data_IF_273742014629
#
_entry.id   IF_273742014629
#
_cell.length_a   1.000
_cell.length_b   1.000
_cell.length_c   1.000
_cell.angle_alpha   90.00
_cell.angle_beta   90.00
_cell.angle_gamma   90.00
#
_symmetry.space_group_name_H-M   'P 1'
#
loop_
_entity.id
_entity.type
_entity.pdbx_description
1 polymer ?
#
# COMPACT_ATOMS: atom_id res chain seq x y z
N UNK A 1 -3.85 -9.43 1.44
CA UNK A 1 -3.15 -10.57 1.70
C UNK A 1 -2.05 -9.93 2.88
N UNK A 2 -0.77 -8.96 2.15
CA UNK A 2 0.20 -8.41 2.37
C UNK A 2 -0.06 -7.52 3.48
N UNK A 3 -1.17 -6.25 3.06
CA UNK A 3 -1.44 -5.76 4.60
C UNK A 3 -1.74 -6.27 5.82
N UNK A 4 -2.48 -7.85 5.52
CA UNK A 4 -2.66 -8.51 6.63
C UNK A 4 -1.34 -9.22 7.57
N UNK A 5 0.00 -9.52 6.62
CA UNK A 5 0.93 -9.42 6.93
C UNK A 5 2.39 -8.58 7.39
N UNK A 6 1.77 -6.95 7.10
CA UNK A 6 2.32 -6.15 7.39
C UNK A 6 1.16 -5.52 9.17
N UNK A 7 -0.09 -5.78 9.36
CA UNK A 7 -0.93 -5.16 10.21
C UNK A 7 -1.69 -4.15 9.64
N UNK A 8 -1.17 -3.28 8.43
CA UNK A 8 -1.81 -2.08 8.33
C UNK A 8 -1.67 -2.23 6.61
N UNK A 9 -1.58 -1.33 6.11
CA UNK A 9 -3.30 -0.41 6.61
C UNK A 9 -4.16 -1.30 6.34
N UNK A 10 -5.69 -1.00 6.37
CA UNK A 10 -6.48 -1.57 6.43
C UNK A 10 -7.22 -1.77 4.98
N UNK A 11 -7.23 -2.86 4.32
CA UNK A 11 -7.72 -3.24 3.42
C UNK A 11 -9.13 -3.99 3.58
N UNK A 12 -10.54 -3.37 3.09
CA UNK A 12 -11.38 -4.26 2.97
C UNK A 12 -11.09 -5.58 2.63
N UNK A 13 -12.15 -6.42 3.10
CA UNK A 13 -11.86 -7.74 2.65
C UNK A 13 -12.18 -7.88 1.03
N UNK A 14 -11.52 -9.19 0.60
CA UNK A 14 -11.70 -8.85 -1.27
C UNK A 14 -10.86 -10.15 -1.73
N UNK A 15 -11.82 -10.43 -2.61
CA UNK A 15 -11.83 -12.25 -2.73
C UNK A 15 -11.99 -12.53 -3.97
N UNK A 16 -11.49 -13.56 -4.23
CA UNK A 16 -11.20 -14.02 -5.63
C UNK A 16 -12.67 -14.42 -6.12
N UNK A 17 -12.99 -14.15 -7.26
CA UNK A 17 -14.69 -14.87 -7.71
C UNK A 17 -14.81 -15.12 -9.02
N UNK A 18 -15.87 -16.05 -9.99
CA UNK A 18 -15.62 -16.22 -11.20
C UNK A 18 -16.58 -15.08 -11.62
N UNK A 19 -16.13 -13.78 -12.32
CA UNK A 19 -17.23 -13.17 -13.20
C UNK A 19 -17.40 -13.54 -14.69
N UNK A 20 -18.48 -12.45 -15.04
CA UNK A 20 -18.83 -12.75 -16.25
C UNK A 20 -17.50 -12.85 -17.60
N UNK A 21 -16.85 -12.28 -17.28
CA UNK A 21 -15.65 -12.45 -18.14
C UNK A 21 -14.14 -13.18 -17.72
N UNK A 22 -14.65 -13.95 -16.67
CA UNK A 22 -13.32 -14.75 -16.38
C UNK A 22 -13.09 -14.36 -14.65
N UNK A 23 -11.99 -14.71 -13.67
CA UNK A 23 -11.73 -14.81 -12.72
C UNK A 23 -11.66 -12.97 -12.54
N UNK A 24 -12.14 -12.56 -11.34
CA UNK A 24 -11.69 -11.13 -10.79
C UNK A 24 -12.14 -11.16 -9.48
N UNK A 25 -11.56 -9.72 -9.08
CA UNK A 25 -11.71 -9.50 -7.45
C UNK A 25 -13.08 -8.79 -7.20
N UNK A 26 -13.76 -9.69 -5.97
CA UNK A 26 -14.77 -8.58 -5.54
C UNK A 26 -14.56 -8.21 -4.03
N UNK A 27 -14.50 -7.10 -3.88
CA UNK A 27 -14.28 -6.44 -2.71
C UNK A 27 -15.77 -6.38 -1.77
N UNK A 28 -15.45 -6.32 -0.43
CA UNK A 28 -16.29 -5.98 0.62
C UNK A 28 -16.70 -4.34 0.41
N UNK A 29 -18.06 -3.32 0.36
CA UNK A 29 -18.45 -2.26 0.33
C UNK A 29 -18.50 -1.92 1.62
N UNK A 30 -17.43 -0.45 1.86
CA UNK A 30 -17.66 0.17 2.90
C UNK A 30 -18.24 1.53 2.85
N UNK A 31 -19.36 1.85 4.12
CA UNK A 31 -20.08 2.66 3.77
C UNK A 31 -18.70 3.99 4.76
N UNK A 32 -18.98 4.95 4.26
CA UNK A 32 -17.55 6.19 4.34
C UNK A 32 -17.75 7.14 4.53
N UNK A 33 -17.73 8.49 4.94
CA UNK A 33 -17.83 9.73 4.72
C UNK A 33 -17.01 10.08 3.74
N UNK A 34 -17.61 10.45 2.75
CA UNK A 34 -16.60 11.08 1.07
C UNK A 34 -15.94 12.48 1.76
N UNK A 35 -16.31 12.93 2.37
CA UNK A 35 -15.88 14.58 2.96
C UNK A 35 -14.61 14.28 3.83
N UNK A 36 -14.43 13.20 4.81
CA UNK A 36 -13.58 12.69 4.79
C UNK A 36 -12.21 11.76 4.26
N UNK A 37 -11.38 12.52 3.87
CA UNK A 37 -10.28 11.77 2.84
C UNK A 37 -9.04 12.41 3.45
N UNK A 38 -7.83 11.90 2.27
CA UNK A 38 -6.63 12.26 2.74
C UNK A 38 -5.55 13.51 3.31
N UNK A 39 -6.70 14.40 1.95
CA UNK A 39 -6.17 16.28 2.06
C UNK A 39 -6.87 16.50 2.86
N UNK A 40 -7.95 16.26 3.46
CA UNK A 40 -8.29 16.65 5.04
C UNK A 40 -8.52 15.91 6.51
N UNK A 41 -7.83 15.16 6.46
CA UNK A 41 -7.36 14.11 7.41
C UNK A 41 -5.78 14.05 7.94
N UNK A 42 -5.13 14.49 6.74
CA UNK A 42 -3.44 14.72 6.95
C UNK A 42 -2.96 15.04 8.21
N UNK A 43 -3.34 15.58 8.74
CA UNK A 43 -2.92 16.54 9.92
C UNK A 43 -3.54 15.64 11.24
N UNK A 44 -4.75 15.72 11.36
CA UNK A 44 -5.30 14.61 12.72
C UNK A 44 -4.77 12.96 12.46
N UNK A 45 -4.44 12.45 11.47
CA UNK A 45 -4.14 11.07 11.20
C UNK A 45 -2.30 11.24 10.87
N UNK A 46 -1.81 11.36 10.67
CA UNK A 46 -0.46 11.73 10.19
C UNK A 46 0.32 10.24 10.33
N UNK A 47 0.10 9.60 11.84
CA UNK A 47 0.81 8.14 12.17
C UNK A 47 -0.11 7.36 11.14
N UNK A 48 -0.98 7.36 10.95
CA UNK A 48 -2.31 6.37 10.12
C UNK A 48 -1.23 6.46 8.41
N UNK A 49 -1.39 7.66 8.22
CA UNK A 49 -1.24 7.76 6.82
C UNK A 49 0.58 7.77 6.78
N UNK A 50 1.48 7.27 7.49
CA UNK A 50 2.85 7.34 7.43
C UNK A 50 2.52 5.75 7.34
N UNK A 51 1.73 5.25 7.84
CA UNK A 51 1.52 3.28 7.31
C UNK A 51 1.17 3.56 5.86
N UNK A 52 -0.16 4.15 5.59
CA UNK A 52 -0.35 4.15 4.47
C UNK A 52 0.82 4.30 3.43
N UNK A 53 1.46 5.68 3.25
CA UNK A 53 2.40 6.22 2.78
C UNK A 53 3.66 4.95 2.57
N UNK A 54 4.15 4.21 3.54
CA UNK A 54 4.97 3.16 3.72
C UNK A 54 4.65 1.95 2.96
N UNK A 55 3.16 1.83 3.29
CA UNK A 55 2.58 0.28 2.11
C UNK A 55 2.85 0.85 0.86
N UNK A 56 2.59 2.79 0.26
CA UNK A 56 2.52 2.74 -0.99
C UNK A 56 3.84 2.41 -1.84
N UNK A 57 4.71 2.60 -1.18
CA UNK A 57 6.25 2.25 -1.35
C UNK A 57 6.56 0.84 -1.16
N UNK A 58 5.76 0.05 -0.56
CA UNK A 58 6.41 -1.22 -0.52
C UNK A 58 5.49 -2.31 -1.66
N UNK A 59 3.97 -1.85 -1.94
CA UNK A 59 3.54 -2.26 -2.91
C UNK A 59 3.36 -1.83 -3.89
N UNK A 60 4.48 -0.20 -4.41
CA UNK A 60 4.94 0.57 -5.51
C UNK A 60 3.30 0.91 -5.76
N UNK A 61 1.97 1.11 -5.03
CA UNK A 61 0.70 1.76 -5.49
C UNK A 61 1.21 3.47 -6.95
N UNK A 62 0.64 2.58 -7.99
CA UNK A 62 0.54 3.72 -9.02
C UNK A 62 -0.94 4.52 -9.06
N UNK A 63 -1.37 4.82 -8.15
CA UNK A 63 -2.51 5.42 -8.40
C UNK A 63 -3.02 6.05 -7.23
N UNK A 64 -2.37 6.10 -6.35
CA UNK A 64 -3.01 6.57 -4.81
C UNK A 64 -3.85 8.51 -4.77
N UNK A 65 -4.81 8.43 -4.86
CA UNK A 65 -5.56 9.11 -4.48
C UNK A 65 -6.14 9.55 -3.35
N UNK A 66 -6.60 11.00 -2.87
CA UNK A 66 -7.16 11.66 -1.61
C UNK A 66 -8.02 10.52 -1.60
N UNK A 67 -9.04 10.83 -2.05
CA UNK A 67 -10.24 9.95 -1.85
C UNK A 67 -10.42 8.43 -1.86
N UNK A 68 -8.78 8.01 -2.04
CA UNK A 68 -8.82 6.60 -1.63
C UNK A 68 -8.68 5.79 -0.40
N UNK A 69 -8.60 6.90 0.57
CA UNK A 69 -8.42 6.75 2.21
C UNK A 69 -9.75 6.99 2.74
N UNK A 70 -10.55 5.98 3.25
CA UNK A 70 -12.07 6.44 3.55
C UNK A 70 -12.34 5.88 4.94
N UNK A 71 -12.73 6.87 5.39
CA UNK A 71 -12.93 6.99 7.33
C UNK A 71 -14.38 5.97 7.41
N UNK A 72 -14.22 4.74 8.08
CA UNK A 72 -15.59 4.21 8.19
C UNK A 72 -16.26 5.07 9.47
N UNK A 73 -17.66 4.77 9.59
CA UNK A 73 -18.72 5.56 10.58
C UNK A 73 -18.30 5.18 12.23
N UNK A 74 -17.01 3.95 12.06
CA UNK A 74 -16.49 4.15 13.75
C UNK A 74 -15.12 4.60 13.57
N UNK A 75 -14.47 4.98 12.53
CA UNK A 75 -13.87 5.97 12.97
C UNK A 75 -12.50 5.53 12.35
N UNK A 76 -12.37 4.50 11.84
CA UNK A 76 -11.42 3.46 11.28
C UNK A 76 -10.62 3.97 9.74
N UNK A 77 -9.62 4.08 9.66
CA UNK A 77 -8.91 4.63 8.09
C UNK A 77 -8.47 3.15 7.78
N UNK A 78 -9.69 3.24 6.49
CA UNK A 78 -9.17 2.04 5.69
C UNK A 78 -8.98 2.51 4.16
N UNK A 79 -8.24 1.78 2.81
CA UNK A 79 -7.93 1.92 1.80
C UNK A 79 -8.07 1.32 0.82
N UNK A 80 -8.19 1.76 -0.39
CA UNK A 80 -8.75 1.12 -1.45
C UNK A 80 -7.85 1.33 -2.60
N UNK A 81 -8.32 0.39 -3.89
CA UNK A 81 -8.50 0.77 -5.28
C UNK A 81 -6.55 0.45 -5.47
N UNK A 82 -6.24 -1.01 -5.34
CA UNK A 82 -4.81 -1.49 -5.08
C UNK A 82 -4.87 -2.19 -6.70
N UNK A 83 -5.49 -1.92 -7.71
CA UNK A 83 -5.30 -2.44 -9.04
C UNK A 83 -4.33 -1.73 -9.87
N UNK A 84 -3.24 -1.40 -9.70
CA UNK A 84 -2.51 -0.45 -10.16
C UNK A 84 -1.08 -0.53 -9.25
N UNK A 85 -0.69 -1.94 -9.05
CA UNK A 85 0.00 -2.22 -8.05
C UNK A 85 1.35 -3.14 -8.07
N UNK A 86 2.45 -3.24 -7.61
CA UNK A 86 3.30 -3.94 -7.80
C UNK A 86 4.46 -3.89 -9.06
N UNK A 87 3.83 -3.44 -10.00
CA UNK A 87 4.69 -3.24 -10.94
C UNK A 87 6.14 -3.45 -11.19
N UNK A 88 6.82 -4.47 -11.69
CA UNK A 88 8.54 -4.22 -11.51
C UNK A 88 9.39 -2.98 -11.60
N UNK A 89 8.90 -2.30 -12.65
CA UNK A 89 9.58 -0.72 -12.13
C UNK A 89 8.73 0.03 -11.36
N UNK A 90 9.75 1.02 -10.80
CA UNK A 90 9.34 2.03 -10.11
C UNK A 90 8.13 3.16 -10.87
N UNK A 91 7.11 2.72 -10.73
CA UNK A 91 5.45 3.09 -10.77
C UNK A 91 4.73 4.14 -9.62
N UNK A 92 5.74 4.17 -8.31
CA UNK A 92 4.84 4.81 -7.54
C UNK A 92 4.09 6.63 -7.58
N UNK A 93 3.18 6.34 -7.53
CA UNK A 93 2.27 8.12 -7.71
C UNK A 93 1.66 7.98 -6.72
N UNK A 94 1.67 8.40 -5.63
CA UNK A 94 0.50 8.82 -4.59
C UNK A 94 0.87 10.50 -4.29
N UNK A 95 -0.61 10.68 -3.39
CA UNK A 95 -0.61 12.13 -3.22
C UNK A 95 -0.12 12.22 -1.43
N UNK A 96 0.45 11.28 -0.58
CA UNK A 96 0.87 11.05 0.51
C UNK A 96 2.59 11.21 0.56
N UNK A 97 3.07 12.13 -0.22
CA UNK A 97 4.48 12.67 -0.09
C UNK A 97 5.03 13.27 0.78
N UNK A 98 4.27 13.65 2.35
CA UNK A 98 4.70 14.41 3.25
C UNK A 98 5.37 13.89 4.10
N UNK A 99 5.70 13.33 4.08
CA UNK A 99 7.11 12.23 5.30
C UNK A 99 8.47 11.94 4.72
N UNK A 100 8.74 12.49 3.55
CA UNK A 100 9.46 12.35 2.44
C UNK A 100 10.73 12.80 3.20
N UNK A 101 11.58 11.44 3.71
CA UNK A 101 13.21 11.87 4.02
C UNK A 101 13.11 11.80 5.76
N UNK A 102 11.83 12.05 6.23
CA UNK A 102 11.27 11.38 7.73
C UNK A 102 12.15 10.06 8.14
N UNK A 103 12.64 9.76 9.54
CA UNK A 103 12.93 8.09 9.63
C UNK A 103 11.37 7.21 9.86
N UNK A 104 12.06 6.06 9.39
CA UNK A 104 10.70 5.13 9.27
C UNK A 104 10.29 4.91 10.96
N UNK A 105 9.46 5.15 11.74
CA UNK A 105 9.16 4.49 13.22
C UNK A 105 9.30 3.41 13.45
N UNK A 106 10.28 3.28 14.09
CA UNK A 106 10.94 1.54 14.87
C UNK A 106 9.74 0.52 14.98
N UNK A 107 8.53 1.11 15.31
CA UNK A 107 7.55 -0.14 14.77
C UNK A 107 7.15 -0.72 13.86
N UNK A 108 6.87 0.13 12.66
CA UNK A 108 6.67 0.17 11.28
C UNK A 108 8.26 -0.74 10.47
N UNK A 109 9.43 0.12 10.88
CA UNK A 109 10.42 -0.84 10.77
C UNK A 109 10.72 -2.89 11.35
N UNK A 110 10.21 -2.77 12.09
CA UNK A 110 10.26 -4.16 13.15
C UNK A 110 9.23 -4.89 12.03
N UNK A 111 7.87 -4.32 11.49
CA UNK A 111 7.19 -5.05 10.84
C UNK A 111 7.51 -5.19 9.07
N UNK A 112 8.18 -4.53 8.68
CA UNK A 112 9.26 -4.43 7.28
C UNK A 112 10.26 -5.74 7.67
N UNK A 113 11.08 -5.92 8.84
CA UNK A 113 11.77 -6.94 9.35
C UNK A 113 11.00 -7.99 9.55
N UNK A 114 10.02 -8.09 9.71
CA UNK A 114 9.55 -9.63 9.52
C UNK A 114 8.68 -9.67 8.48
N UNK A 115 7.82 -8.92 7.49
CA UNK A 115 7.90 -8.88 5.96
C UNK A 115 8.87 -9.12 5.34
N UNK A 116 9.94 -8.93 5.76
CA UNK A 116 11.30 -9.45 4.66
C UNK A 116 11.22 -10.79 4.75
N UNK A 117 11.31 -11.39 6.11
CA UNK A 117 11.57 -12.53 6.47
C UNK A 117 10.44 -13.66 6.32
N UNK A 118 8.91 -13.08 6.29
CA UNK A 118 8.03 -14.11 5.22
C UNK A 118 7.75 -14.00 3.91
N UNK A 119 8.44 -12.57 3.35
CA UNK A 119 8.98 -13.30 1.33
C UNK A 119 10.22 -14.02 1.55
N UNK A 120 10.49 -14.42 2.19
CA UNK A 120 11.72 -15.71 1.82
C UNK A 120 11.25 -16.62 1.49
N UNK A 121 10.51 -17.32 1.95
CA UNK A 121 9.24 -18.41 2.30
C UNK A 121 8.30 -18.59 2.66
N UNK A 122 7.60 -19.89 2.50
CA UNK A 122 6.27 -19.97 3.13
C UNK A 122 4.93 -19.58 2.31
N UNK A 123 3.90 -19.87 3.32
CA UNK A 123 2.34 -19.66 2.43
C UNK A 123 2.42 -18.29 1.64
N UNK A 124 2.78 -17.11 2.44
CA UNK A 124 2.89 -15.84 1.81
C UNK A 124 3.40 -15.95 0.27
N UNK A 125 4.53 -16.54 0.07
CA UNK A 125 5.22 -16.71 -1.25
C UNK A 125 4.17 -17.60 -2.14
N UNK A 126 4.08 -18.56 -1.47
CA UNK A 126 2.86 -19.44 -2.63
C UNK A 126 2.31 -18.58 -2.86
N UNK A 127 1.47 -18.20 -2.29
CA UNK A 127 0.15 -17.30 -2.30
C UNK A 127 0.41 -16.04 -3.45
N UNK A 128 1.45 -15.08 -3.18
CA UNK A 128 2.23 -14.67 -4.10
C UNK A 128 2.40 -14.81 -5.41
N UNK A 129 3.32 -15.89 -5.63
CA UNK A 129 3.69 -16.46 -6.50
C UNK A 129 2.56 -17.21 -7.85
N UNK A 130 1.49 -17.07 -6.70
CA UNK A 130 0.39 -17.64 -7.68
C UNK A 130 -0.61 -16.21 -8.33
N UNK A 131 -0.03 -15.30 -7.67
CA UNK A 131 -0.57 -13.69 -8.09
C UNK A 131 0.27 -12.83 -8.71
N UNK A 132 1.54 -12.94 -8.73
CA UNK A 132 2.73 -11.73 -9.16
C UNK A 132 2.98 -12.71 -10.48
N UNK A 133 3.73 -11.86 -11.46
CA UNK A 133 5.16 -12.52 -11.85
C UNK A 133 6.42 -13.11 -11.09
N UNK A 134 7.16 -13.09 -11.44
CA UNK A 134 8.52 -13.71 -10.94
C UNK A 134 9.39 -12.14 -10.80
N UNK A 135 8.75 -11.47 -11.71
CA UNK A 135 9.98 -9.78 -11.77
C UNK A 135 9.33 -9.16 -10.52
N UNK A 136 7.95 -8.93 -10.23
CA UNK A 136 7.53 -8.25 -9.76
C UNK A 136 6.92 -8.91 -8.36
N UNK A 137 7.28 -9.82 -7.97
CA UNK A 137 7.68 -10.60 -6.65
C UNK A 137 9.30 -10.16 -6.18
N UNK A 138 10.49 -10.21 -7.33
CA UNK A 138 11.60 -9.83 -6.79
C UNK A 138 11.81 -8.11 -6.41
N UNK A 139 10.75 -7.48 -7.63
CA UNK A 139 10.53 -6.18 -7.17
C UNK A 139 10.10 -5.44 -5.58
N UNK A 140 9.28 -6.15 -5.05
CA UNK A 140 8.44 -6.07 -3.83
C UNK A 140 9.50 -6.35 -3.10
N UNK A 141 10.73 -7.85 -2.51
CA UNK A 141 11.74 -8.10 -1.84
C UNK A 141 12.69 -6.91 -2.12
N UNK A 142 12.90 -6.17 -3.63
CA UNK A 142 13.66 -5.52 -3.83
C UNK A 142 13.20 -3.87 -2.74
N UNK A 143 11.94 -3.51 -2.59
CA UNK A 143 11.38 -2.65 -2.25
C UNK A 143 11.42 -2.58 -0.87
N UNK A 144 11.39 -3.92 -0.10
CA UNK A 144 11.11 -3.71 1.37
C UNK A 144 12.98 -3.80 1.95
N UNK A 145 13.67 -4.45 1.17
CA UNK A 145 14.96 -4.53 1.15
C UNK A 145 15.95 -2.90 1.55
N UNK A 146 15.09 -2.26 0.43
CA UNK A 146 15.90 -0.90 0.00
C UNK A 146 15.55 -0.20 1.37
N UNK A 147 14.42 -0.18 1.80
CA UNK A 147 13.72 0.72 2.98
C UNK A 147 14.34 0.54 3.95
N UNK A 148 14.97 -0.97 4.66
CA UNK A 148 15.03 -1.35 5.45
C UNK A 148 16.61 -1.06 5.73
N UNK A 149 17.34 -0.59 4.30
CA UNK A 149 18.39 -0.87 4.66
C UNK A 149 18.68 1.09 4.63
N UNK A 150 17.66 1.64 4.07
CA UNK A 150 17.96 3.50 4.40
C UNK A 150 17.50 3.93 5.45
N UNK A 151 16.20 3.29 5.61
CA UNK A 151 15.55 3.92 7.13
C UNK A 151 14.45 4.86 7.21
N UNK A 152 14.49 5.42 5.86
CA UNK A 152 13.92 6.86 5.70
C UNK A 152 12.52 6.76 4.91
N UNK A 153 11.71 7.63 4.54
CA UNK A 153 11.17 7.15 3.32
C UNK A 153 11.56 8.00 2.08
N UNK A 154 11.25 7.46 1.26
CA UNK A 154 11.95 7.30 -0.15
C UNK A 154 11.73 8.98 -0.76
N UNK A 155 12.18 9.72 -1.27
CA UNK A 155 11.87 10.89 -2.75
C UNK A 155 11.32 9.94 -3.40
N UNK A 156 10.37 10.76 -4.02
CA UNK A 156 9.81 10.21 -5.10
C UNK A 156 10.60 10.01 -6.33
N UNK A 157 10.50 9.02 -7.55
CA UNK A 157 11.04 8.29 -8.52
C UNK A 157 11.17 9.54 -10.04
N UNK A 158 11.79 9.08 -10.96
CA UNK A 158 11.50 10.12 -12.16
C UNK A 158 10.35 9.76 -12.22
N UNK A 159 9.53 11.19 -12.61
CA UNK A 159 8.34 11.28 -13.68
C UNK A 159 7.39 12.21 -12.93
N UNK A 160 6.40 11.64 -13.10
CA UNK A 160 4.85 12.65 -12.29
C UNK A 160 4.35 11.70 -11.38
N UNK A 161 4.79 11.99 -10.01
CA UNK A 161 4.74 11.33 -8.58
C UNK A 161 3.63 11.52 -8.29
N UNK A 162 2.62 12.28 -8.36
CA UNK A 162 0.94 12.39 -7.75
C UNK A 162 0.11 11.13 -9.17
N UNK A 163 -1.05 10.56 -8.65
CA UNK A 163 -1.98 10.64 -9.47
C UNK A 163 -3.21 11.29 -10.35
N UNK A 164 -3.44 11.14 -11.14
CA UNK A 164 -4.38 11.92 -12.01
C UNK A 164 -5.76 11.40 -11.60
N UNK A 165 -6.56 12.07 -11.56
CA UNK A 165 -6.90 13.23 -10.32
C UNK A 165 -5.74 13.15 -8.94
N UNK A 166 -6.25 14.20 -8.48
CA UNK A 166 -5.48 14.22 -6.90
C UNK A 166 -6.53 13.82 -6.08
N UNK A 167 -8.09 13.74 -6.33
CA UNK A 167 -9.04 13.85 -5.25
C UNK A 167 -9.68 12.44 -5.89
#
# INVERSE_FOLDING_TARGET
MLARALGWPRVPPTVLRDGPFGEGAVQAFLPFDPSRHYLTMREERADEFRRVALFDVVVNNADRKSGHCLLDEEGRLFVVDHGVCFHAEPKLRTVIWDFVGEPIPADARADLERLRDLLEAGPLVEELEALLFPAELRALRRRVRDLLAEGVFPEPGPGRPYPWPIV
#
